data_IF_697562124075
#
_entry.id   IF_697562124075
#
_cell.length_a   1.000
_cell.length_b   1.000
_cell.length_c   1.000
_cell.angle_alpha   90.00
_cell.angle_beta   90.00
_cell.angle_gamma   90.00
#
_symmetry.space_group_name_H-M   'P 1'
#
loop_
_entity.id
_entity.type
_entity.pdbx_description
1 polymer ?
#
# COMPACT_ATOMS: atom_id res chain seq x y z
N UNK A 1 -12.05 14.43 -2.14
CA UNK A 1 -12.93 12.61 -1.89
C UNK A 1 -12.12 11.57 -2.91
N UNK A 2 -11.42 11.55 -2.70
CA UNK A 2 -11.10 9.96 -4.10
C UNK A 2 -12.52 9.06 -4.10
N UNK A 3 -12.58 8.76 -5.50
CA UNK A 3 -14.21 8.30 -6.00
C UNK A 3 -14.20 7.31 -5.24
N UNK A 4 -15.81 7.46 -4.69
CA UNK A 4 -16.72 5.38 -3.92
C UNK A 4 -16.82 5.10 -5.62
N UNK A 5 -15.39 4.66 -6.18
CA UNK A 5 -15.86 3.70 -7.05
C UNK A 5 -14.76 2.64 -6.70
N UNK A 6 -15.38 1.57 -7.84
CA UNK A 6 -15.03 0.51 -8.01
C UNK A 6 -14.44 0.42 -8.70
N UNK A 7 -13.21 -0.56 -8.99
CA UNK A 7 -12.27 -0.56 -9.59
C UNK A 7 -10.79 -0.30 -9.89
N UNK A 8 -9.97 -0.83 -10.29
CA UNK A 8 -8.38 -0.70 -10.63
C UNK A 8 -7.95 0.89 -9.32
N UNK A 9 -8.08 2.01 -10.26
CA UNK A 9 -7.98 2.98 -10.00
C UNK A 9 -8.23 3.72 -8.97
N UNK A 10 -9.84 3.44 -8.78
CA UNK A 10 -10.28 3.61 -7.42
C UNK A 10 -9.66 2.96 -6.03
N UNK A 11 -9.20 1.98 -5.79
CA UNK A 11 -8.59 1.05 -4.88
C UNK A 11 -7.24 1.63 -5.02
N UNK A 12 -6.36 1.78 -6.32
CA UNK A 12 -4.80 2.38 -6.29
C UNK A 12 -4.91 3.50 -5.61
N UNK A 13 -5.67 4.63 -5.82
CA UNK A 13 -6.23 5.66 -5.23
C UNK A 13 -6.28 6.00 -3.81
N UNK A 14 -6.81 4.93 -3.15
CA UNK A 14 -6.79 4.93 -1.82
C UNK A 14 -5.76 4.56 -1.27
N UNK A 15 -5.14 3.72 -1.68
CA UNK A 15 -3.68 2.61 -1.14
C UNK A 15 -2.91 3.74 -1.50
N UNK A 16 -2.79 4.46 -2.26
CA UNK A 16 -1.57 5.61 -2.44
C UNK A 16 -2.25 6.59 -1.49
N UNK A 17 -3.36 7.58 -1.15
CA UNK A 17 -4.01 8.42 -0.02
C UNK A 17 -3.47 7.84 1.37
N UNK A 18 -3.43 6.53 1.62
CA UNK A 18 -3.33 6.20 2.88
C UNK A 18 -1.77 6.26 3.35
N UNK A 19 -1.23 5.69 2.08
CA UNK A 19 0.75 5.63 2.44
C UNK A 19 0.94 7.34 2.48
N UNK A 20 0.54 7.90 1.53
CA UNK A 20 1.08 9.72 1.77
C UNK A 20 0.41 10.07 3.59
N UNK A 21 -0.38 9.55 3.65
CA UNK A 21 -1.15 10.24 5.49
C UNK A 21 0.05 9.58 6.04
N UNK A 22 0.26 8.27 6.09
CA UNK A 22 1.21 7.43 6.77
C UNK A 22 2.87 8.15 6.92
N UNK A 23 3.06 8.60 5.44
CA UNK A 23 4.55 9.52 5.48
C UNK A 23 4.68 10.62 6.03
N UNK A 24 3.18 11.24 6.26
CA UNK A 24 3.05 12.77 6.73
C UNK A 24 2.51 12.70 8.33
N UNK A 25 2.76 11.68 9.00
CA UNK A 25 1.96 11.50 10.48
C UNK A 25 4.02 11.24 11.00
N UNK A 26 4.16 11.87 12.24
CA UNK A 26 5.54 12.59 12.78
C UNK A 26 5.79 10.89 13.85
N UNK A 27 3.96 10.51 14.58
CA UNK A 27 4.62 9.53 15.36
C UNK A 27 4.52 8.16 14.69
N UNK A 28 4.06 8.06 13.41
CA UNK A 28 4.47 6.28 12.55
C UNK A 28 5.82 6.79 11.91
N UNK A 29 6.11 8.37 11.83
CA UNK A 29 7.29 8.08 11.09
C UNK A 29 8.88 7.71 12.58
N UNK A 30 8.69 8.59 13.52
CA UNK A 30 9.39 8.45 14.48
C UNK A 30 9.39 6.92 15.21
N UNK A 31 8.09 6.06 15.12
CA UNK A 31 8.09 4.79 15.38
C UNK A 31 9.27 4.09 14.77
N UNK A 32 8.79 3.96 12.87
CA UNK A 32 9.57 3.50 12.57
C UNK A 32 10.80 3.72 12.34
N UNK A 33 11.63 4.55 12.56
CA UNK A 33 12.81 5.15 12.15
C UNK A 33 14.06 5.26 13.52
N UNK A 34 12.94 5.22 14.99
CA UNK A 34 13.61 5.38 16.03
C UNK A 34 13.82 4.66 16.75
N UNK A 35 13.10 2.80 16.58
CA UNK A 35 13.04 1.84 17.68
C UNK A 35 14.05 1.09 16.85
N UNK A 36 15.06 0.74 17.28
CA UNK A 36 16.11 -0.52 16.86
C UNK A 36 15.53 -1.82 17.90
N UNK A 37 15.15 -1.50 18.73
CA UNK A 37 14.45 -2.66 19.69
C UNK A 37 12.54 -2.85 19.40
N UNK A 38 11.89 -2.05 19.00
CA UNK A 38 10.69 -2.42 18.45
C UNK A 38 10.38 -2.65 17.15
N UNK A 39 11.19 -2.95 16.49
CA UNK A 39 11.44 -3.43 15.01
C UNK A 39 11.60 -4.61 14.80
N UNK A 40 12.05 -5.43 15.91
CA UNK A 40 11.50 -6.57 16.25
C UNK A 40 10.71 -7.30 16.29
N UNK A 41 9.84 -6.57 17.28
CA UNK A 41 8.52 -6.98 17.67
C UNK A 41 7.41 -7.43 16.74
N UNK A 42 7.77 -6.01 15.72
CA UNK A 42 6.53 -5.43 14.72
C UNK A 42 6.82 -6.24 13.31
N UNK A 43 7.70 -7.15 13.28
CA UNK A 43 8.45 -7.30 11.76
C UNK A 43 8.66 -9.07 11.69
N UNK A 44 8.73 -9.82 12.97
CA UNK A 44 9.13 -11.16 13.37
C UNK A 44 8.15 -12.09 13.41
N UNK A 45 7.17 -11.59 14.40
CA UNK A 45 5.37 -12.36 14.44
C UNK A 45 4.18 -12.23 13.89
N UNK A 46 4.01 -12.45 12.93
CA UNK A 46 2.96 -13.33 12.32
C UNK A 46 1.81 -11.77 11.45
N UNK A 47 1.14 -11.90 10.81
CA UNK A 47 0.33 -11.36 10.50
C UNK A 47 -1.05 -10.90 11.51
N UNK A 48 -0.29 -10.19 12.53
CA UNK A 48 -1.77 -9.68 13.52
C UNK A 48 -2.95 -9.41 13.15
N UNK A 49 -4.01 -9.54 13.88
CA UNK A 49 -5.49 -9.40 13.22
C UNK A 49 -5.87 -8.33 12.68
N UNK A 50 -4.52 -7.11 13.26
CA UNK A 50 -5.10 -6.10 12.08
C UNK A 50 -4.79 -6.32 10.69
N UNK A 51 -3.62 -6.91 10.46
CA UNK A 51 -3.01 -6.68 9.24
C UNK A 51 -3.89 -7.55 8.20
N UNK A 52 -4.27 -8.63 8.90
CA UNK A 52 -5.16 -9.48 8.44
C UNK A 52 -6.46 -9.34 7.85
N UNK A 53 -7.11 -8.10 8.45
CA UNK A 53 -8.34 -7.71 8.31
C UNK A 53 -8.01 -6.52 6.74
N UNK A 54 -6.91 -5.79 7.32
CA UNK A 54 -6.39 -4.53 5.51
C UNK A 54 -6.36 -5.69 4.22
N UNK A 55 -5.30 -6.63 4.78
CA UNK A 55 -5.37 -7.89 3.85
C UNK A 55 -6.59 -8.22 2.94
N UNK A 56 -7.54 -8.64 3.77
CA UNK A 56 -8.91 -8.80 3.28
C UNK A 56 -9.52 -8.16 3.07
N UNK A 57 -9.54 -6.54 3.67
CA UNK A 57 -10.15 -5.39 2.67
C UNK A 57 -9.92 -4.83 1.16
N UNK A 58 -8.41 -5.25 1.26
CA UNK A 58 -7.79 -4.79 -0.20
C UNK A 58 -8.03 -6.16 -1.14
N UNK A 59 -8.11 -7.82 -0.34
CA UNK A 59 -8.50 -8.78 -1.76
C UNK A 59 -9.80 -8.55 -1.81
N UNK A 60 -10.95 -7.90 -1.23
CA UNK A 60 -12.05 -7.74 -1.45
C UNK A 60 -12.64 -6.75 -2.49
N UNK A 61 -11.66 -5.61 -2.67
CA UNK A 61 -11.75 -4.72 -3.47
C UNK A 61 -11.10 -5.68 -4.57
N UNK A 62 -10.21 -6.20 -4.81
CA UNK A 62 -9.33 -6.62 -6.09
C UNK A 62 -10.08 -7.44 -6.78
N UNK A 63 -11.15 -8.25 -5.67
CA UNK A 63 -12.21 -9.22 -6.26
C UNK A 63 -13.29 -8.69 -7.41
N UNK A 64 -14.03 -7.16 -6.41
CA UNK A 64 -14.41 -6.27 -7.14
C UNK A 64 -14.08 -5.61 -8.15
N UNK A 65 -12.71 -5.29 -8.33
CA UNK A 65 -12.45 -4.79 -9.85
C UNK A 65 -11.93 -6.04 -11.05
N UNK A 66 -11.79 -7.17 -10.33
CA UNK A 66 -11.72 -8.60 -11.02
C UNK A 66 -13.05 -8.75 -12.21
N UNK A 67 -13.95 -8.75 -11.04
CA UNK A 67 -15.37 -9.28 -11.58
C UNK A 67 -15.44 -7.86 -13.02
N UNK A 68 -15.38 -6.83 -12.80
CA UNK A 68 -15.30 -5.52 -13.63
C UNK A 68 -14.78 -5.70 -14.51
N UNK A 69 -13.20 -6.91 -14.45
CA UNK A 69 -12.71 -6.69 -15.42
C UNK A 69 -11.76 -5.55 -15.35
N UNK A 70 -11.19 -4.40 -14.87
CA UNK A 70 -10.33 -3.58 -14.27
C UNK A 70 -8.98 -4.02 -13.89
N UNK A 71 -9.38 -5.29 -13.11
CA UNK A 71 -7.90 -6.32 -12.82
C UNK A 71 -7.51 -7.53 -13.32
N UNK A 72 -6.38 -7.59 -13.44
CA UNK A 72 -5.89 -8.81 -14.14
C UNK A 72 -6.25 -10.12 -13.29
N UNK A 73 -6.05 -11.16 -14.11
CA UNK A 73 -6.77 -12.51 -13.39
C UNK A 73 -5.51 -12.77 -12.33
N UNK A 74 -5.58 -13.78 -11.11
CA UNK A 74 -5.26 -14.05 -10.09
C UNK A 74 -6.06 -14.28 -8.68
N UNK A 75 -5.08 -14.94 -7.70
CA UNK A 75 -5.16 -14.78 -6.48
C UNK A 75 -5.73 -13.54 -5.38
N UNK A 76 -7.20 -13.34 -5.13
CA UNK A 76 -7.19 -11.56 -5.02
C UNK A 76 -6.77 -11.09 -3.32
N UNK A 77 -6.02 -12.38 -2.55
CA UNK A 77 -5.27 -12.49 -1.13
C UNK A 77 -3.76 -12.19 -1.64
N UNK A 78 -3.26 -13.10 -3.07
CA UNK A 78 -1.27 -12.78 -3.23
C UNK A 78 -1.65 -11.36 -4.02
N UNK A 79 -2.92 -10.74 -4.96
CA UNK A 79 -2.49 -9.74 -5.59
C UNK A 79 -2.85 -8.60 -4.45
N UNK A 80 -3.28 -8.85 -3.45
CA UNK A 80 -3.92 -7.81 -1.93
C UNK A 80 -2.16 -7.67 -1.42
N UNK A 81 -1.87 -8.88 -0.91
CA UNK A 81 -0.28 -8.67 -0.41
C UNK A 81 0.83 -8.46 -1.46
N UNK A 82 0.66 -8.56 -2.68
CA UNK A 82 1.67 -7.74 -3.10
C UNK A 82 1.98 -6.63 -3.20
N UNK A 83 0.53 -5.97 -3.09
CA UNK A 83 0.40 -4.58 -3.34
C UNK A 83 0.32 -3.59 -2.13
N UNK A 84 0.74 -4.54 -0.76
CA UNK A 84 0.48 -4.20 0.94
C UNK A 84 2.00 -4.15 0.78
N UNK A 85 2.97 -4.64 0.14
CA UNK A 85 4.52 -5.20 0.51
C UNK A 85 5.11 -4.00 -0.79
N UNK A 86 4.46 -3.57 -1.92
CA UNK A 86 5.00 -2.39 -2.80
C UNK A 86 5.15 -1.25 -1.84
N UNK A 87 3.40 -1.14 -1.39
CA UNK A 87 3.28 0.18 -0.83
C UNK A 87 3.99 0.33 0.24
N UNK A 88 4.53 -0.45 1.33
CA UNK A 88 4.47 -0.58 2.76
C UNK A 88 6.67 0.04 2.17
N UNK A 89 7.14 -1.07 1.12
CA UNK A 89 8.49 -0.10 0.80
C UNK A 89 8.74 0.98 0.84
N UNK A 90 7.51 2.09 -0.03
CA UNK A 90 7.53 3.32 -0.49
C UNK A 90 7.73 4.04 1.17
N UNK A 91 6.67 3.56 1.91
CA UNK A 91 6.20 4.40 3.07
C UNK A 91 7.91 3.99 4.23
N UNK A 92 8.58 3.10 4.17
CA UNK A 92 9.54 2.48 5.15
C UNK A 92 11.00 2.73 3.89
N UNK A 93 11.43 2.91 3.16
CA UNK A 93 12.48 3.60 2.18
C UNK A 93 12.10 4.81 1.83
N UNK A 94 10.78 5.49 1.35
CA UNK A 94 10.70 6.51 1.25
C UNK A 94 11.77 8.14 1.12
N UNK A 95 11.98 8.20 2.65
CA UNK A 95 13.56 9.16 3.19
C UNK A 95 14.57 9.11 2.96
N UNK A 96 14.94 7.53 2.41
CA UNK A 96 16.03 7.73 1.96
C UNK A 96 16.45 8.20 0.43
N UNK A 97 15.17 8.03 -0.53
CA UNK A 97 15.33 8.50 -1.68
C UNK A 97 14.97 10.10 -2.19
N UNK A 98 14.31 10.41 -0.82
CA UNK A 98 13.57 11.81 -1.08
C UNK A 98 14.08 13.08 -1.62
N UNK A 99 15.62 12.98 -2.06
CA UNK A 99 16.30 13.89 -3.02
C UNK A 99 16.57 13.35 -3.90
N UNK A 100 15.89 12.15 -4.93
CA UNK A 100 15.74 12.03 -6.21
C UNK A 100 14.11 12.11 -6.19
N UNK A 101 13.49 11.97 -4.94
CA UNK A 101 11.77 11.04 -5.22
C UNK A 101 11.50 12.07 -4.51
N UNK A 102 10.80 13.34 -4.21
CA UNK A 102 9.95 13.55 -3.22
C UNK A 102 8.59 12.77 -3.16
N UNK A 103 8.01 13.62 -1.86
CA UNK A 103 6.95 12.56 -1.74
C UNK A 103 5.34 12.98 -2.51
N UNK A 104 5.64 13.81 -3.27
CA UNK A 104 4.39 13.83 -4.33
C UNK A 104 4.87 13.34 -5.49
N UNK A 105 5.87 13.22 -5.93
CA UNK A 105 7.32 12.09 -7.57
C UNK A 105 6.52 10.44 -6.73
N UNK A 106 6.61 10.75 -5.40
CA UNK A 106 6.54 9.17 -4.85
C UNK A 106 5.39 8.62 -4.69
N UNK A 107 4.28 9.66 -4.77
CA UNK A 107 3.45 8.90 -4.90
C UNK A 107 2.74 8.75 -5.85
N UNK A 108 2.96 9.40 -7.03
CA UNK A 108 2.85 9.20 -8.43
C UNK A 108 3.37 7.82 -9.18
N UNK A 109 4.52 7.99 -8.46
CA UNK A 109 5.63 6.35 -8.90
C UNK A 109 4.64 5.11 -8.61
N UNK A 110 4.15 5.44 -7.19
CA UNK A 110 3.27 4.35 -6.32
C UNK A 110 1.98 3.88 -7.32
N UNK A 111 1.48 5.09 -7.78
CA UNK A 111 0.13 5.16 -8.09
C UNK A 111 0.69 4.34 -9.78
N UNK A 112 1.70 4.54 -10.63
CA UNK A 112 2.26 4.00 -11.63
C UNK A 112 2.30 2.73 -11.07
N UNK A 113 3.04 2.08 -10.74
CA UNK A 113 3.75 0.86 -10.18
C UNK A 113 2.50 0.15 -9.94
N UNK A 114 1.40 0.51 -9.36
CA UNK A 114 0.28 -0.63 -8.36
C UNK A 114 -0.62 -0.99 -9.82
N UNK A 115 -0.93 0.53 -10.35
CA UNK A 115 -1.82 0.23 -11.57
C UNK A 115 -0.97 -0.44 -12.82
N UNK A 116 0.27 -0.23 -13.14
CA UNK A 116 1.29 -1.53 -13.67
C UNK A 116 1.14 -2.51 -13.22
N UNK A 117 1.13 -3.13 -11.85
CA UNK A 117 0.85 -4.17 -11.57
C UNK A 117 -0.47 -5.09 -11.73
N UNK A 118 -1.37 -4.42 -11.35
CA UNK A 118 -2.72 -4.57 -11.35
C UNK A 118 -3.63 -4.76 -12.86
N UNK A 119 -2.72 -4.34 -14.05
CA UNK A 119 -3.89 -4.16 -15.49
C UNK A 119 -3.96 -5.56 -15.66
N UNK A 120 -5.06 -5.67 -16.35
CA UNK A 120 -5.18 -7.21 -17.19
C UNK A 120 -4.36 -7.50 -18.13
#
# INVERSE_FOLDING_TARGET
MPAAGVGRRALVDRIVAVAQRLRQDDVVMSVLHSAPKLAMVYIAERLGTSQQILLDAVAGEIKLAQEEGSVRDGDPRQLAAMCLLITQSTIQSGQIVAPILDADALADELAHCLNGYLKP
#
